data_IF_036949446262
#
_entry.id   IF_036949446262
#
_cell.length_a   1.000
_cell.length_b   1.000
_cell.length_c   1.000
_cell.angle_alpha   90.00
_cell.angle_beta   90.00
_cell.angle_gamma   90.00
#
_symmetry.space_group_name_H-M   'P 1'
#
loop_
_entity.id
_entity.type
_entity.pdbx_description
1 polymer ?
#
# COMPACT_ATOMS: atom_id res chain seq x y z
N UNK A 1 9.75 24.67 -0.78
CA UNK A 1 8.69 23.26 -0.28
C UNK A 1 9.37 22.97 0.54
N UNK A 2 8.99 22.13 1.76
CA UNK A 2 9.60 20.68 2.22
C UNK A 2 9.46 19.66 1.26
N UNK A 3 10.17 19.06 0.93
CA UNK A 3 10.45 17.92 0.38
C UNK A 3 10.07 16.62 1.13
N UNK A 4 9.02 16.30 0.73
CA UNK A 4 8.63 15.06 2.11
C UNK A 4 8.79 13.59 1.10
N UNK A 5 9.79 13.05 1.41
CA UNK A 5 9.74 11.72 0.84
C UNK A 5 10.58 10.44 0.95
N UNK A 6 9.55 9.41 1.35
CA UNK A 6 11.00 8.02 1.72
C UNK A 6 11.81 7.83 0.88
N UNK A 7 13.14 7.84 1.52
CA UNK A 7 14.01 8.01 0.19
C UNK A 7 14.39 5.92 0.46
N UNK A 8 14.83 5.75 1.12
CA UNK A 8 15.46 4.42 2.00
C UNK A 8 15.08 3.77 2.97
N UNK A 9 14.79 2.62 2.82
CA UNK A 9 14.58 1.47 3.71
C UNK A 9 15.57 0.55 4.12
N UNK A 10 15.83 0.72 5.69
CA UNK A 10 16.76 -0.48 5.46
C UNK A 10 16.52 -1.34 6.53
N UNK A 11 17.29 -2.78 6.25
CA UNK A 11 16.86 -3.91 6.79
C UNK A 11 17.97 -4.55 8.31
N UNK A 12 17.27 -4.69 9.10
CA UNK A 12 18.44 -5.39 10.11
C UNK A 12 18.39 -6.37 9.91
N UNK A 13 19.50 -7.24 10.38
CA UNK A 13 20.26 -8.38 9.89
C UNK A 13 19.64 -9.63 10.80
N UNK A 14 19.21 -10.69 9.91
CA UNK A 14 18.98 -11.62 10.51
C UNK A 14 19.36 -12.40 12.00
N UNK A 15 18.91 -12.52 13.38
CA UNK A 15 19.88 -12.88 14.37
C UNK A 15 19.46 -13.59 14.97
N UNK A 16 18.18 -14.23 14.19
CA UNK A 16 17.36 -15.20 15.30
C UNK A 16 16.89 -16.33 14.09
N UNK A 17 17.10 -17.55 14.84
CA UNK A 17 16.63 -18.87 13.81
C UNK A 17 14.96 -18.98 14.01
N UNK A 18 14.20 -18.61 15.34
CA UNK A 18 12.76 -18.14 15.03
C UNK A 18 12.35 -17.02 13.96
N UNK A 19 12.89 -16.23 13.60
CA UNK A 19 12.33 -14.78 13.02
C UNK A 19 11.35 -15.71 11.84
N UNK A 20 10.67 -14.86 11.66
CA UNK A 20 10.15 -15.50 10.21
C UNK A 20 10.01 -15.00 8.90
N UNK A 21 11.04 -13.97 8.60
CA UNK A 21 11.42 -13.34 8.03
C UNK A 21 12.64 -14.77 7.42
N UNK A 22 13.10 -15.26 7.74
CA UNK A 22 13.69 -16.84 7.50
C UNK A 22 13.04 -17.79 6.54
N UNK A 23 11.66 -17.56 6.65
CA UNK A 23 10.56 -18.61 5.95
C UNK A 23 10.52 -18.07 4.92
N UNK A 24 10.99 -16.64 4.52
CA UNK A 24 10.33 -15.70 2.82
C UNK A 24 11.44 -15.50 2.43
N UNK A 25 11.92 -16.28 1.40
CA UNK A 25 13.28 -15.83 0.54
C UNK A 25 13.45 -14.31 0.37
N UNK A 26 12.69 -13.79 0.33
CA UNK A 26 13.01 -12.46 -0.30
C UNK A 26 13.90 -11.38 1.07
N UNK A 27 13.55 -11.56 2.14
CA UNK A 27 14.17 -11.39 3.25
C UNK A 27 15.25 -11.94 3.36
N UNK A 28 15.80 -12.70 3.26
CA UNK A 28 17.48 -13.34 3.79
C UNK A 28 18.21 -12.41 3.73
N UNK A 29 18.38 -11.65 2.43
CA UNK A 29 19.93 -11.01 1.97
C UNK A 29 19.14 -9.68 1.63
N UNK A 30 18.11 -9.12 1.95
CA UNK A 30 17.82 -7.40 1.44
C UNK A 30 18.23 -7.11 2.79
N UNK A 31 19.02 -6.52 2.18
CA UNK A 31 19.79 -5.02 3.46
C UNK A 31 19.20 -3.63 2.94
N UNK A 32 18.72 -3.27 2.09
CA UNK A 32 18.46 -2.28 1.28
C UNK A 32 17.50 -2.25 0.45
N UNK A 33 16.14 -0.92 0.78
CA UNK A 33 15.30 -0.88 -0.58
C UNK A 33 14.99 0.54 -0.91
N UNK A 34 15.63 1.05 -2.23
CA UNK A 34 15.63 2.23 -2.12
C UNK A 34 14.40 2.82 -3.51
N UNK A 35 13.62 4.46 -3.03
CA UNK A 35 12.43 4.05 -3.79
C UNK A 35 13.05 6.00 -4.25
N UNK A 36 12.25 5.64 -5.75
CA UNK A 36 13.05 6.84 -6.88
C UNK A 36 11.93 7.99 -6.94
N UNK A 37 10.27 7.90 -6.61
CA UNK A 37 9.46 8.26 -7.69
C UNK A 37 8.23 8.00 -6.33
N UNK A 38 7.49 9.48 -6.81
CA UNK A 38 6.20 9.37 -5.53
C UNK A 38 4.80 8.26 -5.94
N UNK A 39 5.32 7.21 -6.49
CA UNK A 39 4.86 6.29 -6.99
C UNK A 39 5.44 5.06 -7.08
N UNK A 40 5.55 4.18 -5.86
CA UNK A 40 6.56 2.80 -6.59
C UNK A 40 5.20 1.58 -6.42
N UNK A 41 5.29 0.85 -7.08
CA UNK A 41 4.30 -0.44 -7.14
C UNK A 41 5.72 -1.51 -6.65
N UNK A 42 4.89 -2.79 -5.69
CA UNK A 42 5.20 -4.03 -5.69
C UNK A 42 4.17 -4.83 -6.35
N UNK A 43 5.23 -5.30 -7.19
CA UNK A 43 4.48 -6.73 -7.96
C UNK A 43 5.07 -8.13 -7.92
N UNK A 44 4.43 -9.52 -8.21
CA UNK A 44 4.91 -10.31 -7.89
C UNK A 44 3.96 -11.98 -7.32
N UNK A 45 3.88 -12.81 -7.70
CA UNK A 45 2.96 -13.98 -7.18
C UNK A 45 2.56 -14.12 -5.76
N UNK A 46 1.66 -14.48 -5.41
CA UNK A 46 0.87 -14.24 -3.63
C UNK A 46 2.03 -15.49 -2.93
N UNK A 47 2.39 -14.73 -1.64
CA UNK A 47 3.49 -14.87 -1.00
C UNK A 47 4.86 -14.89 -1.38
N UNK A 48 4.96 -13.79 -2.21
CA UNK A 48 6.23 -13.44 -2.65
C UNK A 48 6.73 -11.96 -1.11
N UNK A 49 5.98 -12.01 -0.23
CA UNK A 49 6.21 -11.16 0.43
C UNK A 49 6.25 -9.79 0.62
N UNK A 50 4.96 -9.43 -0.20
CA UNK A 50 4.51 -7.73 -0.65
C UNK A 50 3.92 -7.15 0.66
N UNK A 51 2.62 -7.95 0.79
CA UNK A 51 1.92 -7.69 2.24
C UNK A 51 2.97 -7.44 3.10
N UNK A 52 3.17 -8.14 3.92
CA UNK A 52 4.26 -8.58 4.75
C UNK A 52 5.54 -7.06 5.00
N UNK A 53 5.97 -7.10 3.83
CA UNK A 53 6.53 -5.32 4.09
C UNK A 53 5.78 -4.75 3.96
N UNK A 54 4.90 -4.11 3.21
CA UNK A 54 3.70 -3.70 3.46
C UNK A 54 3.67 -3.06 4.73
N UNK A 55 2.76 -4.17 5.69
CA UNK A 55 2.88 -4.05 6.57
C UNK A 55 3.46 -3.79 7.82
N UNK A 56 4.62 -4.25 7.86
CA UNK A 56 5.83 -3.55 8.67
C UNK A 56 6.36 -2.08 8.38
N UNK A 57 6.53 -1.76 7.14
CA UNK A 57 6.61 -0.38 6.48
C UNK A 57 4.87 0.60 7.08
N UNK A 58 4.02 0.27 7.15
CA UNK A 58 3.29 0.51 7.94
C UNK A 58 2.95 0.84 9.71
N UNK A 59 3.65 0.22 10.00
CA UNK A 59 4.24 -0.04 11.31
C UNK A 59 5.25 0.93 12.15
N UNK A 60 6.48 0.86 11.02
CA UNK A 60 7.24 1.70 11.51
C UNK A 60 7.01 3.26 10.99
N UNK A 61 6.18 3.16 10.73
CA UNK A 61 5.43 4.92 10.05
C UNK A 61 4.50 5.36 10.60
N UNK A 62 4.07 4.28 11.63
CA UNK A 62 3.48 4.38 13.17
C UNK A 62 1.40 4.29 12.55
N UNK A 63 1.35 3.13 11.24
CA UNK A 63 -0.20 3.20 10.73
C UNK A 63 -0.41 1.73 11.22
N UNK A 64 -1.87 1.71 11.79
CA UNK A 64 -2.41 0.45 12.09
C UNK A 64 -1.83 -0.73 11.09
N UNK A 65 -1.71 -1.79 11.29
CA UNK A 65 -1.15 -3.10 10.17
C UNK A 65 -2.93 -3.46 10.31
N UNK A 66 -3.70 -3.71 10.13
CA UNK A 66 -4.92 -3.91 9.94
C UNK A 66 -5.20 -2.64 9.26
N UNK A 67 -4.75 -1.65 8.48
CA UNK A 67 -5.11 -1.02 7.82
C UNK A 67 -5.87 0.45 8.38
N UNK A 68 -5.98 1.64 8.01
CA UNK A 68 -6.31 3.18 8.85
C UNK A 68 -5.07 4.31 9.50
N UNK A 69 -5.60 5.03 9.54
CA UNK A 69 -4.36 6.25 9.90
C UNK A 69 -3.95 5.54 11.27
N UNK A 70 -2.78 6.56 11.66
CA UNK A 70 -2.33 6.38 12.93
C UNK A 70 -3.15 6.58 14.51
N UNK A 71 -3.87 6.91 14.45
CA UNK A 71 -4.91 7.17 15.55
C UNK A 71 -5.97 5.68 15.69
N UNK A 72 -6.28 5.20 14.65
CA UNK A 72 -7.32 4.11 14.79
C UNK A 72 -6.87 3.08 15.74
N UNK A 73 -7.58 3.00 16.96
CA UNK A 73 -6.97 2.11 17.62
C UNK A 73 -8.04 0.76 18.10
N UNK A 74 -8.29 -0.14 16.66
CA UNK A 74 -8.52 -1.30 17.01
C UNK A 74 -7.79 -2.52 16.68
N UNK A 75 -7.81 -3.28 17.64
CA UNK A 75 -6.73 -4.38 18.04
C UNK A 75 -7.15 -5.68 17.33
N UNK A 76 -6.65 -6.47 16.77
CA UNK A 76 -7.14 -7.95 16.09
C UNK A 76 -5.65 -8.51 16.93
N UNK A 77 -6.45 -9.96 17.34
CA UNK A 77 -5.30 -10.51 18.33
C UNK A 77 -4.11 -10.88 17.73
N UNK A 78 -3.94 -10.86 16.35
CA UNK A 78 -2.84 -11.11 15.56
C UNK A 78 -1.78 -10.33 15.51
N UNK A 79 -2.23 -8.55 15.84
CA UNK A 79 -1.30 -7.76 16.33
C UNK A 79 0.07 -7.80 17.03
N UNK A 80 -0.30 -8.79 18.18
CA UNK A 80 0.97 -8.92 19.31
C UNK A 80 2.15 -10.17 18.66
N UNK A 81 1.84 -10.62 17.55
CA UNK A 81 2.59 -11.34 16.85
C UNK A 81 4.15 -11.30 16.12
N UNK A 82 4.13 -10.38 15.69
CA UNK A 82 4.74 -9.05 14.64
C UNK A 82 5.57 -8.52 15.22
N UNK A 83 5.76 -8.32 16.12
CA UNK A 83 6.14 -7.00 17.12
C UNK A 83 8.43 -6.92 17.39
N UNK A 84 8.77 -7.69 16.37
CA UNK A 84 10.17 -7.32 15.94
C UNK A 84 10.39 -6.31 15.02
N UNK A 85 10.17 -4.94 15.63
CA UNK A 85 10.74 -3.89 14.13
C UNK A 85 12.09 -4.44 13.83
N UNK A 86 12.51 -4.50 12.41
CA UNK A 86 12.87 -5.03 11.89
C UNK A 86 13.26 -4.63 10.67
N UNK A 87 12.90 -3.28 10.19
CA UNK A 87 13.30 -2.33 8.88
C UNK A 87 13.51 -0.96 9.75
N UNK A 88 13.87 -0.12 9.01
CA UNK A 88 13.86 2.04 9.76
C UNK A 88 13.30 2.50 8.30
N UNK A 89 12.69 3.29 8.52
CA UNK A 89 12.60 4.47 7.39
C UNK A 89 13.59 5.59 7.52
N UNK A 90 14.01 5.41 6.11
CA UNK A 90 14.63 6.58 5.34
C UNK A 90 14.46 8.06 5.24
N UNK A 91 14.31 9.27 5.44
CA UNK A 91 13.69 10.08 4.69
C UNK A 91 14.53 11.34 4.25
N UNK A 92 14.02 11.46 3.00
CA UNK A 92 14.92 12.57 2.22
C UNK A 92 15.00 13.80 2.97
N UNK A 93 14.37 14.50 3.89
CA UNK A 93 14.53 15.72 3.99
C UNK A 93 13.51 15.66 6.05
N UNK A 94 12.79 15.53 5.53
CA UNK A 94 11.47 15.17 6.96
C UNK A 94 10.47 14.22 6.19
N UNK A 95 9.54 13.41 7.35
CA UNK A 95 8.70 12.47 7.34
C UNK A 95 7.61 12.85 7.15
N UNK A 96 6.42 12.56 6.72
CA UNK A 96 4.92 12.80 6.54
C UNK A 96 5.08 12.76 7.97
N UNK A 97 3.62 13.56 7.89
CA UNK A 97 2.74 13.86 9.60
C UNK A 97 1.39 13.13 9.12
N UNK A 98 0.84 12.81 8.49
CA UNK A 98 -0.22 11.96 7.74
C UNK A 98 0.22 11.44 6.34
N UNK A 99 -0.62 9.76 7.37
CA UNK A 99 -1.09 8.97 6.20
C UNK A 99 -2.18 7.87 6.78
N UNK A 100 -2.57 6.88 5.56
CA UNK A 100 -3.37 6.00 5.49
C UNK A 100 -2.61 4.56 4.81
N UNK A 101 -3.09 3.71 5.87
CA UNK A 101 -2.93 2.28 5.17
C UNK A 101 -4.29 1.58 4.55
N UNK A 102 -3.97 1.45 3.17
CA UNK A 102 -5.65 0.94 2.86
C UNK A 102 -5.62 -0.62 2.63
N UNK A 103 -6.14 -1.31 2.80
CA UNK A 103 -6.40 -2.95 2.55
C UNK A 103 -7.68 -2.94 2.73
N UNK A 104 -8.61 -4.33 1.46
CA UNK A 104 -9.46 -4.51 1.36
C UNK A 104 -10.56 -4.76 3.10
N UNK A 105 -10.05 -5.27 3.67
CA UNK A 105 -10.37 -6.12 4.66
C UNK A 105 -10.20 -4.65 6.37
N UNK A 106 -8.95 -3.40 5.78
CA UNK A 106 -9.08 -2.37 7.02
C UNK A 106 -10.43 -1.28 6.77
N UNK A 107 -10.63 -1.28 5.36
CA UNK A 107 -11.73 -0.34 5.12
C UNK A 107 -13.10 -0.49 6.21
N UNK A 108 -13.54 -2.17 6.24
CA UNK A 108 -14.60 -2.14 7.16
C UNK A 108 -14.24 -1.85 8.51
N UNK A 109 -13.09 -2.28 8.51
CA UNK A 109 -13.11 -2.23 10.28
C UNK A 109 -13.08 -0.43 10.81
N UNK A 110 -12.63 0.09 9.42
CA UNK A 110 -12.38 1.23 9.56
C UNK A 110 -13.78 1.95 9.29
N UNK A 111 -14.59 1.56 8.95
CA UNK A 111 -16.42 1.48 8.71
C UNK A 111 -17.14 1.83 9.74
N UNK A 112 -17.01 0.39 10.60
CA UNK A 112 -17.09 0.10 11.76
C UNK A 112 -16.82 0.75 12.84
N UNK A 113 -15.47 1.04 13.01
CA UNK A 113 -14.67 2.14 13.89
C UNK A 113 -15.65 3.52 13.65
N UNK A 114 -15.38 4.01 12.65
CA UNK A 114 -16.40 5.18 12.34
C UNK A 114 -18.01 5.62 12.32
N UNK A 115 -18.80 4.30 12.80
CA UNK A 115 -19.91 4.27 13.08
C UNK A 115 -20.15 4.19 14.80
N UNK A 116 -19.22 3.41 15.59
CA UNK A 116 -19.07 3.71 16.59
C UNK A 116 -18.85 5.53 17.61
N UNK A 117 -18.39 6.01 16.43
CA UNK A 117 -18.35 7.49 16.88
C UNK A 117 -19.21 8.44 16.68
N UNK A 118 -19.25 9.55 17.42
CA UNK A 118 -20.45 10.77 17.24
C UNK A 118 -20.17 11.35 15.92
N UNK A 119 -20.78 11.80 15.02
CA UNK A 119 -20.24 12.21 13.54
C UNK A 119 -19.01 11.80 12.70
N UNK A 120 -18.31 10.69 13.20
CA UNK A 120 -17.55 9.79 12.57
C UNK A 120 -17.55 9.83 11.31
N UNK A 121 -18.96 9.68 10.23
CA UNK A 121 -18.66 10.00 8.42
C UNK A 121 -18.43 11.60 8.35
N UNK A 122 -18.59 12.47 9.08
CA UNK A 122 -18.47 13.55 9.22
C UNK A 122 -17.50 13.79 7.94
N UNK A 123 -16.08 13.65 8.28
CA UNK A 123 -15.08 13.92 7.77
C UNK A 123 -14.90 13.52 6.37
N UNK A 124 -15.92 12.18 6.16
CA UNK A 124 -15.89 11.33 4.73
C UNK A 124 -16.99 11.86 4.15
N UNK A 125 -18.03 13.02 3.86
CA UNK A 125 -19.15 13.10 3.20
C UNK A 125 -20.24 13.21 4.24
N UNK A 126 -20.41 12.40 5.51
CA UNK A 126 -21.40 12.60 6.12
C UNK A 126 -22.21 11.34 5.83
N UNK A 127 -22.75 11.09 4.83
CA UNK A 127 -23.64 9.91 4.68
C UNK A 127 -23.05 8.78 5.00
N UNK A 128 -23.67 7.54 5.00
CA UNK A 128 -23.16 6.56 6.22
C UNK A 128 -22.66 5.93 5.03
N UNK A 129 -21.49 5.20 5.18
CA UNK A 129 -20.17 4.41 4.32
C UNK A 129 -20.73 3.19 4.63
N UNK A 130 -21.39 2.63 5.64
CA UNK A 130 -22.32 1.11 5.36
C UNK A 130 -23.42 0.54 4.17
N UNK A 131 -23.79 1.74 3.53
CA UNK A 131 -24.44 2.10 2.87
C UNK A 131 -24.07 1.83 1.19
N UNK A 132 -22.56 2.04 1.16
CA UNK A 132 -21.51 2.09 0.30
C UNK A 132 -21.23 0.61 -0.23
N UNK A 133 -20.78 0.31 -1.48
CA UNK A 133 -20.05 -0.78 -1.55
C UNK A 133 -18.74 -0.67 -1.10
N UNK A 134 -17.85 -1.65 -1.52
CA UNK A 134 -16.31 -0.97 -0.79
C UNK A 134 -15.75 -0.64 -1.79
N UNK A 135 -15.97 -0.43 -2.64
CA UNK A 135 -15.40 0.43 -3.69
C UNK A 135 -15.28 1.68 -3.91
N UNK A 136 -16.59 1.95 -3.18
CA UNK A 136 -17.46 3.23 -3.26
C UNK A 136 -16.87 3.85 -1.51
N UNK A 137 -16.58 2.78 -0.64
CA UNK A 137 -16.09 3.23 0.70
C UNK A 137 -14.17 3.96 0.47
N UNK A 138 -14.00 3.01 -0.79
CA UNK A 138 -12.62 3.29 -0.74
C UNK A 138 -12.25 4.86 -1.48
N UNK A 139 -13.55 4.98 -2.62
CA UNK A 139 -13.06 6.45 -2.95
C UNK A 139 -13.21 7.45 -2.10
N UNK A 140 -14.63 7.55 -1.27
CA UNK A 140 -15.20 7.97 -0.55
C UNK A 140 -13.86 8.65 0.36
N UNK A 141 -13.45 7.64 0.59
CA UNK A 141 -11.98 7.95 2.01
C UNK A 141 -10.86 8.51 1.32
N UNK A 142 -10.55 7.78 0.09
CA UNK A 142 -9.45 8.25 -0.97
C UNK A 142 -9.72 10.20 -0.91
N UNK A 143 -10.76 10.21 -1.40
CA UNK A 143 -11.53 11.50 -2.19
C UNK A 143 -11.35 12.57 -0.41
N UNK A 144 -11.96 12.27 0.35
CA UNK A 144 -11.84 12.83 1.55
C UNK A 144 -10.61 13.35 1.85
N UNK A 145 -9.86 12.74 1.37
CA UNK A 145 -8.05 13.18 2.19
C UNK A 145 -7.13 13.24 1.06
N UNK A 146 -8.12 13.91 -0.37
CA UNK A 146 -6.94 14.36 -1.55
C UNK A 146 -6.66 15.34 -1.36
N UNK A 147 -6.86 16.21 -0.48
CA UNK A 147 -6.16 17.63 -0.53
C UNK A 147 -4.97 17.80 0.62
N UNK A 148 -4.91 16.21 0.80
CA UNK A 148 -3.74 16.25 2.35
C UNK A 148 -2.68 15.50 2.39
N UNK A 149 -1.34 15.87 1.95
CA UNK A 149 -0.23 15.53 1.51
C UNK A 149 0.19 14.69 2.53
N UNK A 150 0.55 13.37 2.17
CA UNK A 150 0.40 12.07 3.04
C UNK A 150 1.61 10.93 2.38
N UNK A 151 1.94 10.25 3.19
CA UNK A 151 1.99 8.48 2.65
C UNK A 151 1.37 7.24 2.84
N UNK A 152 1.30 7.42 2.15
CA UNK A 152 -0.09 6.44 1.33
C UNK A 152 0.38 4.71 0.99
N UNK A 153 -0.06 3.83 1.52
CA UNK A 153 -0.03 2.09 1.41
C UNK A 153 -1.49 1.85 1.04
N UNK A 154 -0.91 0.73 -0.34
CA UNK A 154 -2.28 0.48 -0.68
C UNK A 154 -2.18 -0.87 -1.19
N UNK A 155 -2.61 -1.94 -0.51
CA UNK A 155 -2.31 -3.66 -0.38
C UNK A 155 -3.54 -4.32 -1.34
N UNK A 156 -3.74 -4.60 -2.59
CA UNK A 156 -4.22 -5.51 -2.98
C UNK A 156 -6.03 -5.14 -3.55
N UNK A 157 -6.36 -3.89 -3.22
CA UNK A 157 -7.39 -3.06 -3.44
C UNK A 157 -8.32 -3.69 -4.27
N UNK A 158 -7.89 -3.97 -5.77
CA UNK A 158 -8.23 -3.81 -7.06
C UNK A 158 -8.79 -5.25 -6.39
N UNK A 159 -8.96 -6.78 -5.77
CA UNK A 159 -9.82 -7.47 -5.11
C UNK A 159 -11.10 -7.61 -4.82
N UNK A 160 -11.41 -5.80 -4.65
CA UNK A 160 -13.17 -5.88 -3.88
C UNK A 160 -13.45 -4.73 -4.74
N UNK A 161 -13.01 -4.24 -6.11
CA UNK A 161 -13.21 -3.23 -7.09
C UNK A 161 -13.30 -3.33 -8.39
N UNK A 162 -14.68 -3.11 -8.93
CA UNK A 162 -14.43 -3.07 -10.81
C UNK A 162 -13.63 -2.15 -11.11
N UNK A 163 -13.15 -3.05 -12.52
CA UNK A 163 -12.34 -1.91 -13.33
C UNK A 163 -12.58 -0.59 -13.70
N UNK A 164 -13.73 -0.05 -13.55
CA UNK A 164 -14.40 1.11 -13.92
C UNK A 164 -13.93 1.89 -12.42
N UNK A 165 -14.12 1.52 -11.65
CA UNK A 165 -13.61 2.13 -9.55
C UNK A 165 -12.08 1.90 -9.75
N UNK A 166 -11.25 0.82 -10.63
CA UNK A 166 -9.63 1.24 -10.33
C UNK A 166 -9.26 2.39 -11.76
N UNK A 167 -9.96 2.78 -12.47
CA UNK A 167 -9.43 3.81 -13.44
C UNK A 167 -9.92 5.07 -12.22
N UNK A 168 -10.66 5.51 -11.90
CA UNK A 168 -11.48 6.59 -10.93
C UNK A 168 -10.23 6.57 -9.62
N UNK A 169 -9.68 5.35 -8.88
CA UNK A 169 -9.11 5.44 -8.00
C UNK A 169 -7.35 5.61 -8.73
N UNK A 170 -7.05 5.02 -9.70
CA UNK A 170 -5.66 5.50 -10.80
C UNK A 170 -5.66 7.19 -10.65
N UNK A 171 -6.91 7.31 -11.30
CA UNK A 171 -6.74 9.41 -11.58
C UNK A 171 -6.45 10.10 -10.34
N UNK A 172 -6.98 9.48 -8.92
CA UNK A 172 -7.00 9.98 -7.73
C UNK A 172 -5.64 10.02 -7.06
N UNK A 173 -4.85 8.90 -7.23
CA UNK A 173 -3.46 8.31 -6.77
C UNK A 173 -2.51 9.61 -7.32
N UNK A 174 -2.85 9.36 -9.13
CA UNK A 174 -2.02 10.15 -9.83
C UNK A 174 -2.14 11.71 -9.01
N UNK A 175 -2.89 12.45 -9.21
CA UNK A 175 -3.55 13.46 -8.75
C UNK A 175 -2.49 14.03 -7.35
N UNK A 176 -2.70 13.00 -6.15
CA UNK A 176 -2.27 13.22 -5.35
C UNK A 176 -0.59 13.23 -4.77
N UNK A 177 -0.19 12.07 -5.86
CA UNK A 177 1.42 12.24 -5.95
C UNK A 177 2.04 13.29 -6.95
N UNK A 178 1.13 14.06 -7.89
CA UNK A 178 1.55 15.22 -8.16
C UNK A 178 1.73 16.15 -7.27
N UNK A 179 0.66 15.99 -6.47
CA UNK A 179 0.44 17.19 -5.25
C UNK A 179 1.49 17.15 -4.42
N UNK A 180 2.70 15.87 -4.57
CA UNK A 180 3.71 15.81 -3.56
C UNK A 180 2.92 14.70 -2.33
N UNK A 181 1.87 14.09 -2.47
CA UNK A 181 2.22 12.54 -1.70
C UNK A 181 2.75 11.11 -1.96
N UNK A 182 3.33 10.51 -1.52
CA UNK A 182 3.73 9.59 -2.13
C UNK A 182 3.07 8.19 -1.56
N UNK A 183 3.18 7.38 -2.31
CA UNK A 183 2.38 5.85 -2.68
C UNK A 183 3.36 5.18 -2.69
N UNK A 184 2.98 3.38 -1.67
CA UNK A 184 3.61 2.03 -2.06
C UNK A 184 2.42 1.42 -2.41
N UNK A 185 2.33 1.08 -3.58
CA UNK A 185 1.06 0.33 -3.89
C UNK A 185 1.58 -1.25 -3.96
N UNK A 186 0.95 -2.18 -3.52
CA UNK A 186 1.01 -3.92 -4.35
C UNK A 186 -0.30 -4.25 -4.46
N UNK A 187 -0.05 -5.02 -6.19
CA UNK A 187 -1.14 -4.72 -7.30
C UNK A 187 -0.89 -5.58 -7.92
N UNK A 188 -2.16 -6.65 -8.49
CA UNK A 188 -2.30 -7.19 -9.33
C UNK A 188 -2.56 -6.62 -10.60
N UNK A 189 -3.60 -5.59 -10.16
CA UNK A 189 -4.69 -4.92 -11.74
C UNK A 189 -3.26 -4.18 -12.74
N UNK A 190 -3.28 -4.64 -13.75
CA UNK A 190 -2.65 -3.51 -14.87
C UNK A 190 -3.17 -2.64 -14.87
N UNK A 191 -4.18 -2.22 -14.56
CA UNK A 191 -5.52 -1.06 -14.81
C UNK A 191 -4.34 -0.21 -14.05
N UNK A 192 -4.25 -0.43 -12.38
CA UNK A 192 -3.39 0.43 -11.40
C UNK A 192 -2.09 0.69 -11.69
N UNK A 193 -1.39 -0.45 -11.55
CA UNK A 193 -0.02 -0.28 -12.49
C UNK A 193 0.40 0.55 -13.92
N UNK A 194 -0.80 1.14 -14.34
CA UNK A 194 -0.40 2.13 -15.39
C UNK A 194 -0.69 3.63 -15.06
N UNK A 195 -0.12 3.78 -13.83
CA UNK A 195 -0.18 5.26 -13.41
C UNK A 195 2.10 5.67 -14.19
N UNK A 196 1.48 6.87 -14.97
CA UNK A 196 3.07 7.29 -15.58
C UNK A 196 4.29 7.49 -14.26
N UNK A 197 5.33 7.48 -14.84
CA UNK A 197 6.08 8.18 -13.54
C UNK A 197 6.56 7.46 -12.52
N UNK A 198 6.12 6.26 -12.05
CA UNK A 198 6.29 5.61 -11.21
C UNK A 198 7.53 4.08 -11.32
N UNK A 199 7.78 4.14 -10.12
CA UNK A 199 8.81 2.85 -10.13
C UNK A 199 8.04 1.76 -9.98
N UNK A 200 8.35 0.41 -10.50
CA UNK A 200 7.97 -1.20 -10.34
C UNK A 200 8.98 -1.98 -9.94
N UNK A 201 8.55 -2.57 -8.63
CA UNK A 201 9.06 -3.56 -8.34
C UNK A 201 8.72 -4.87 -8.39
N UNK A 202 9.66 -5.78 -8.76
CA UNK A 202 8.95 -7.24 -8.66
C UNK A 202 9.93 -8.05 -7.18
N UNK A 203 9.05 -8.99 -7.03
CA UNK A 203 9.00 -9.68 -5.88
C UNK A 203 9.77 -10.98 -6.51
N UNK A 204 9.71 -11.25 -7.09
CA UNK A 204 10.01 -12.96 -7.32
C UNK A 204 10.89 -13.29 -7.19
N UNK A 205 11.40 -14.74 -7.34
CA UNK A 205 12.80 -15.18 -7.65
C UNK A 205 13.13 -15.00 -6.15
N UNK A 206 12.76 -14.59 -5.14
CA UNK A 206 13.66 -13.86 -3.84
C UNK A 206 14.38 -13.07 -4.42
N UNK A 207 14.03 -12.18 -4.76
CA UNK A 207 14.75 -10.92 -4.80
C UNK A 207 13.82 -9.87 -5.29
N UNK A 208 14.20 -8.14 -4.95
CA UNK A 208 13.21 -7.41 -5.25
C UNK A 208 14.06 -6.88 -6.52
N UNK A 209 13.55 -6.51 -7.70
CA UNK A 209 14.23 -5.91 -8.62
C UNK A 209 13.28 -5.12 -9.49
N UNK A 210 13.63 -4.04 -9.77
CA UNK A 210 12.93 -2.72 -10.56
C UNK A 210 12.82 -3.52 -11.98
N UNK A 211 11.39 -3.37 -12.40
CA UNK A 211 11.05 -4.10 -13.85
C UNK A 211 10.41 -2.95 -14.61
N UNK A 212 9.92 -3.27 -16.28
CA UNK A 212 8.70 -2.03 -16.69
C UNK A 212 7.72 -2.52 -16.59
N UNK A 213 6.68 -1.58 -17.14
CA UNK A 213 5.25 -2.23 -16.83
C UNK A 213 5.28 -3.38 -17.66
N UNK A 214 5.75 -3.18 -19.13
CA UNK A 214 5.34 -4.35 -20.08
C UNK A 214 5.94 -5.60 -19.61
N UNK A 215 6.79 -5.88 -18.62
CA UNK A 215 7.10 -6.69 -18.05
C UNK A 215 6.93 -7.33 -16.45
N UNK A 216 5.78 -6.59 -16.22
CA UNK A 216 5.27 -6.79 -14.99
C UNK A 216 4.93 -8.08 -15.24
N UNK A 217 4.42 -9.02 -13.80
CA UNK A 217 4.25 -10.64 -13.85
C UNK A 217 2.37 -10.48 -14.22
N UNK A 218 2.07 -9.17 -13.67
CA UNK A 218 0.27 -9.15 -14.36
C UNK A 218 0.06 -8.53 -15.23
N UNK A 219 0.64 -7.68 -15.89
CA UNK A 219 1.09 -7.16 -17.19
C UNK A 219 1.03 -8.37 -18.45
N UNK A 220 2.41 -9.24 -18.12
CA UNK A 220 2.19 -10.17 -18.99
C UNK A 220 1.16 -11.53 -19.19
N UNK A 221 0.58 -11.67 -17.92
CA UNK A 221 -0.67 -12.82 -17.62
C UNK A 221 -1.09 -11.93 -19.18
N UNK A 222 -2.16 -10.58 -18.63
CA UNK A 222 -3.34 -9.99 -19.50
C UNK A 222 -2.59 -10.22 -20.83
N UNK A 223 -1.59 -9.95 -21.24
CA UNK A 223 -1.10 -9.68 -22.30
C UNK A 223 -1.18 -11.40 -23.46
N UNK A 224 -0.72 -12.54 -22.74
CA UNK A 224 -0.89 -13.81 -23.23
C UNK A 224 -2.26 -13.84 -23.34
N UNK A 225 -3.26 -13.35 -22.24
CA UNK A 225 -4.65 -14.29 -22.30
C UNK A 225 -5.49 -13.60 -23.38
N UNK A 226 -5.19 -11.96 -23.80
CA UNK A 226 -5.38 -11.25 -24.97
C UNK A 226 -5.49 -11.77 -25.94
N UNK A 227 -3.69 -11.88 -26.21
CA UNK A 227 -2.84 -12.77 -27.52
C UNK A 227 -3.59 -13.92 -28.63
N UNK A 228 -4.60 -14.67 -26.83
CA UNK A 228 -4.92 -16.17 -27.19
C UNK A 228 -6.37 -15.88 -28.18
N UNK A 229 -7.02 -14.46 -27.96
CA UNK A 229 -8.10 -14.39 -28.08
C UNK A 229 -8.88 -13.87 -29.74
N UNK A 230 -7.60 -13.67 -30.12
CA UNK A 230 -7.41 -13.31 -31.43
C UNK A 230 -6.74 -14.12 -32.45
#
# INVERSE_FOLDING_TARGET
MRKYFLKTIYFQKLNDKDDFRGKIDIFKNLEKLDFEKNITYFVGENGSGKSTLLENIALEFGLNQEGGTKGANYKTSLSDKTNKNWLKLSWEVTKFKYGYFFRAEGIYNFVNYLENLDGGFKPYGGENLHLMSHGEQFIQILESISGTKGFFIIDEIESAISPANQLKIKSLIEKMAENGSQFIIATHSPIILSIPNSQILNFDFGKIQETEFDMAPCVDIYKRFFKKII
#
